data_IF_742184872680
#
_entry.id   IF_742184872680
#
_cell.length_a   1.000
_cell.length_b   1.000
_cell.length_c   1.000
_cell.angle_alpha   90.00
_cell.angle_beta   90.00
_cell.angle_gamma   90.00
#
_symmetry.space_group_name_H-M   'P 1'
#
loop_
_entity.id
_entity.type
_entity.pdbx_description
1 polymer ?
#
# COMPACT_ATOMS: atom_id res chain seq x y z
N UNK A 1 15.98 13.79 -18.86
CA UNK A 1 14.78 12.29 -18.25
C UNK A 1 13.82 12.43 -19.31
N UNK A 2 12.99 11.01 -19.28
CA UNK A 2 11.66 10.96 -20.34
C UNK A 2 10.73 11.26 -19.52
N UNK A 3 9.93 11.58 -19.42
CA UNK A 3 8.41 11.88 -18.52
C UNK A 3 7.81 10.91 -19.18
N UNK A 4 6.86 9.65 -18.31
CA UNK A 4 5.73 8.92 -19.17
C UNK A 4 4.62 9.81 -19.23
N UNK A 5 3.73 8.95 -20.76
CA UNK A 5 3.27 9.48 -20.72
C UNK A 5 1.28 9.08 -20.16
N UNK A 6 0.11 9.62 -19.88
CA UNK A 6 -0.28 9.23 -19.32
C UNK A 6 -0.77 8.08 -19.57
N UNK A 7 -1.02 7.35 -20.70
CA UNK A 7 -1.51 6.30 -21.27
C UNK A 7 0.33 5.33 -20.51
N UNK A 8 1.25 5.58 -20.16
CA UNK A 8 2.28 4.80 -19.47
C UNK A 8 2.21 4.48 -17.94
N UNK A 9 1.67 5.46 -17.39
CA UNK A 9 1.36 5.88 -15.99
C UNK A 9 0.21 4.20 -15.93
N UNK A 10 -1.04 4.79 -16.41
CA UNK A 10 -2.67 3.75 -16.48
C UNK A 10 -1.96 2.16 -17.04
N UNK A 11 -1.11 2.02 -17.73
CA UNK A 11 -0.57 1.14 -17.70
C UNK A 11 0.31 0.04 -16.72
N UNK A 12 1.21 1.04 -16.15
CA UNK A 12 1.54 0.68 -14.86
C UNK A 12 0.83 0.52 -13.98
N UNK A 13 -0.28 1.21 -13.57
CA UNK A 13 -1.07 1.47 -12.11
C UNK A 13 -2.23 0.03 -12.53
N UNK A 14 -2.61 -0.21 -13.58
CA UNK A 14 -3.35 -1.52 -14.30
C UNK A 14 -2.48 -3.18 -13.53
N UNK A 15 -1.20 -3.47 -14.34
CA UNK A 15 -0.03 -4.28 -14.01
C UNK A 15 0.05 -4.15 -12.17
N UNK A 16 0.45 -2.79 -11.98
CA UNK A 16 0.48 -3.45 -10.12
C UNK A 16 -0.87 -3.71 -9.56
N UNK A 17 -1.97 -3.51 -9.74
CA UNK A 17 -3.23 -3.64 -9.72
C UNK A 17 -3.48 -5.26 -10.09
N UNK A 18 -2.83 -5.55 -10.88
CA UNK A 18 -3.31 -7.20 -11.41
C UNK A 18 -2.32 -7.90 -10.18
N UNK A 19 -1.14 -7.16 -10.13
CA UNK A 19 -0.55 -8.54 -9.58
C UNK A 19 -1.03 -8.24 -7.78
N UNK A 20 -1.28 -7.23 -7.14
CA UNK A 20 -1.53 -7.06 -5.74
C UNK A 20 -2.91 -7.40 -5.78
N UNK A 21 -4.25 -7.52 -6.66
CA UNK A 21 -5.72 -7.91 -6.82
C UNK A 21 -5.78 -9.59 -5.66
N UNK A 22 -4.46 -10.55 -6.01
CA UNK A 22 -4.72 -11.87 -5.00
C UNK A 22 -5.06 -11.99 -3.64
N UNK A 23 -3.69 -10.80 -3.62
CA UNK A 23 -3.55 -10.84 -2.29
C UNK A 23 -4.74 -9.77 -1.57
N UNK A 24 -5.22 -8.82 -1.77
CA UNK A 24 -6.17 -8.06 -1.58
C UNK A 24 -7.80 -8.72 -1.15
N UNK A 25 -7.53 -9.76 -2.46
CA UNK A 25 -8.87 -11.28 -1.52
C UNK A 25 -8.63 -11.88 -1.19
N UNK A 26 -7.28 -12.19 -0.90
CA UNK A 26 -6.84 -12.77 0.29
C UNK A 26 -7.05 -12.87 1.59
N UNK A 27 -6.76 -11.18 2.05
CA UNK A 27 -7.53 -10.11 3.37
C UNK A 27 -8.32 -10.34 3.59
N UNK A 28 -9.20 -10.03 2.28
CA UNK A 28 -10.73 -9.97 3.02
C UNK A 28 -11.03 -11.44 3.69
N UNK A 29 -11.22 -12.55 2.91
CA UNK A 29 -11.19 -13.69 2.99
C UNK A 29 -10.74 -14.23 4.33
N UNK A 30 -9.64 -13.98 4.53
CA UNK A 30 -8.97 -14.24 5.75
C UNK A 30 -9.34 -13.10 7.26
N UNK A 31 -9.84 -12.11 7.29
CA UNK A 31 -10.63 -11.19 7.97
C UNK A 31 -11.77 -11.50 7.78
N UNK A 32 -12.15 -12.28 6.97
CA UNK A 32 -13.99 -12.76 7.20
C UNK A 32 -14.20 -13.60 7.97
N UNK A 33 -13.07 -14.72 8.34
CA UNK A 33 -13.12 -15.73 9.01
C UNK A 33 -11.95 -15.39 10.35
N UNK A 34 -11.35 -14.27 10.28
CA UNK A 34 -11.25 -13.69 11.53
C UNK A 34 -11.72 -13.31 12.77
N UNK A 35 -13.15 -12.32 12.01
CA UNK A 35 -13.95 -11.44 12.85
C UNK A 35 -14.98 -12.51 13.20
N UNK A 36 -15.66 -13.76 12.36
CA UNK A 36 -16.66 -14.26 12.07
C UNK A 36 -16.39 -15.63 13.19
N UNK A 37 -14.85 -16.12 13.50
CA UNK A 37 -14.53 -17.05 14.04
C UNK A 37 -13.76 -16.99 15.62
N UNK A 38 -13.39 -15.38 15.73
CA UNK A 38 -12.40 -15.20 16.57
C UNK A 38 -12.41 -15.92 18.12
N UNK A 39 -13.63 -15.86 18.19
CA UNK A 39 -13.93 -16.87 19.69
C UNK A 39 -13.37 -18.26 19.51
N UNK A 40 -13.62 -18.79 18.65
CA UNK A 40 -13.47 -20.51 18.45
C UNK A 40 -12.44 -20.73 17.48
N UNK A 41 -11.48 -19.92 17.33
CA UNK A 41 -9.83 -20.26 17.01
C UNK A 41 -9.24 -20.96 18.18
N UNK A 42 -8.03 -22.02 17.64
CA UNK A 42 -7.96 -22.08 18.44
C UNK A 42 -6.12 -21.47 18.40
N UNK A 43 -5.38 -21.66 19.35
CA UNK A 43 -4.06 -20.88 19.37
C UNK A 43 -2.80 -21.05 18.09
N UNK A 44 -3.44 -22.57 17.58
CA UNK A 44 -2.23 -23.23 16.71
C UNK A 44 -2.90 -22.47 15.14
N UNK A 45 -4.50 -22.41 15.26
CA UNK A 45 -4.89 -21.83 14.61
C UNK A 45 -4.52 -20.03 14.50
N UNK A 46 -4.31 -19.53 15.31
CA UNK A 46 -3.91 -17.96 15.07
C UNK A 46 -2.64 -17.91 14.74
N UNK A 47 -1.81 -18.74 15.20
CA UNK A 47 -0.16 -18.61 14.37
C UNK A 47 -0.30 -19.01 13.34
N UNK A 48 -1.28 -19.82 12.38
CA UNK A 48 -1.14 -19.96 10.94
C UNK A 48 -1.83 -18.60 10.23
N UNK A 49 -2.74 -18.17 10.98
CA UNK A 49 -3.27 -17.20 10.33
C UNK A 49 -2.10 -15.47 10.42
N UNK A 50 -1.08 -15.63 11.75
CA UNK A 50 -0.24 -14.84 11.82
C UNK A 50 0.74 -14.57 10.62
N UNK A 51 1.39 -16.29 10.73
CA UNK A 51 1.98 -16.39 9.39
C UNK A 51 1.93 -16.26 7.91
N UNK A 52 0.77 -16.36 7.52
CA UNK A 52 -0.17 -15.91 6.43
C UNK A 52 -0.10 -14.41 6.11
N UNK A 53 -0.83 -13.61 7.18
CA UNK A 53 -1.22 -12.83 7.59
C UNK A 53 0.65 -11.59 7.48
N UNK A 54 1.09 -11.79 7.81
CA UNK A 54 2.88 -11.49 7.84
C UNK A 54 3.70 -11.78 6.33
N UNK A 55 3.43 -12.51 5.78
CA UNK A 55 3.36 -13.00 5.04
C UNK A 55 2.97 -11.98 3.11
N UNK A 56 1.64 -12.09 3.57
CA UNK A 56 1.09 -11.14 2.95
C UNK A 56 1.19 -9.38 2.73
N UNK A 57 1.65 -9.59 4.05
CA UNK A 57 1.96 -8.06 5.15
C UNK A 57 3.37 -7.84 4.06
N UNK A 58 4.46 -7.94 4.32
CA UNK A 58 5.49 -8.12 3.70
C UNK A 58 5.79 -7.71 2.16
N UNK A 59 5.16 -8.47 1.59
CA UNK A 59 4.72 -8.08 0.10
C UNK A 59 4.01 -6.89 -0.44
N UNK A 60 2.64 -6.52 0.65
CA UNK A 60 2.22 -5.30 0.54
C UNK A 60 2.58 -3.86 0.70
N UNK A 61 3.76 -4.33 1.96
CA UNK A 61 4.30 -3.01 2.51
C UNK A 61 5.68 -2.47 1.09
N UNK A 62 5.78 -3.93 0.54
CA UNK A 62 6.83 -3.69 -0.20
C UNK A 62 6.42 -3.30 -1.45
N UNK A 63 5.48 -3.66 -1.93
CA UNK A 63 4.81 -2.53 -2.90
C UNK A 63 4.32 -1.24 -2.69
N UNK A 64 3.73 -0.83 -1.86
CA UNK A 64 3.08 0.23 -0.88
C UNK A 64 4.63 1.46 -1.40
N UNK A 65 5.69 1.06 -0.74
CA UNK A 65 7.50 1.59 -0.76
C UNK A 65 7.51 1.51 -2.31
N UNK A 66 7.41 1.07 -2.95
CA UNK A 66 7.81 0.90 -4.43
C UNK A 66 6.87 2.12 -5.18
N UNK A 67 5.52 1.92 -4.90
CA UNK A 67 4.44 2.85 -5.56
C UNK A 67 4.75 3.94 -4.90
N UNK A 68 4.88 4.50 -3.69
CA UNK A 68 5.13 5.48 -3.50
C UNK A 68 6.54 6.33 -3.73
N UNK A 69 8.05 5.79 -3.86
CA UNK A 69 8.88 5.84 -4.52
C UNK A 69 8.59 6.69 -5.66
N UNK A 70 8.17 5.58 -6.75
CA UNK A 70 7.41 5.32 -8.07
C UNK A 70 6.81 7.40 -8.16
N UNK A 71 5.61 7.32 -7.09
CA UNK A 71 4.68 9.02 -7.32
C UNK A 71 5.49 9.92 -7.23
N UNK A 72 7.04 9.60 -6.20
CA UNK A 72 7.33 11.01 -5.81
C UNK A 72 8.40 11.36 -7.18
N UNK A 73 9.06 10.64 -7.71
CA UNK A 73 10.04 10.38 -8.93
C UNK A 73 8.99 11.24 -10.06
N UNK A 74 7.91 10.55 -10.37
CA UNK A 74 7.29 10.92 -11.43
C UNK A 74 6.52 12.26 -11.68
N UNK A 75 6.31 12.78 -10.26
CA UNK A 75 6.09 14.50 -9.50
C UNK A 75 6.92 14.60 -9.67
N UNK A 76 8.15 14.52 -9.57
CA UNK A 76 9.38 15.69 -9.67
C UNK A 76 9.42 15.80 -11.26
N UNK A 77 9.92 14.73 -11.79
CA UNK A 77 9.84 14.61 -13.36
C UNK A 77 8.75 15.22 -14.21
N UNK A 78 7.39 15.47 -13.93
CA UNK A 78 6.80 16.01 -14.52
C UNK A 78 6.96 17.65 -14.14
N UNK A 79 7.08 17.99 -12.57
CA UNK A 79 7.43 19.58 -12.58
C UNK A 79 8.91 19.87 -12.99
N UNK A 80 9.92 19.34 -13.03
CA UNK A 80 10.78 19.74 -13.99
C UNK A 80 11.03 20.04 -15.41
N UNK A 81 9.62 18.78 -16.15
CA UNK A 81 9.32 19.27 -17.23
C UNK A 81 8.74 20.31 -17.59
N UNK A 82 7.96 21.02 -16.80
CA UNK A 82 6.65 22.27 -17.14
C UNK A 82 8.27 23.26 -16.94
N UNK A 83 9.01 22.68 -16.09
CA UNK A 83 9.96 23.94 -15.63
C UNK A 83 10.46 24.11 -17.25
N UNK A 84 11.48 23.38 -18.03
CA UNK A 84 12.37 23.18 -18.78
C UNK A 84 11.16 23.84 -20.13
N UNK A 85 9.98 23.11 -20.15
CA UNK A 85 8.85 23.71 -21.34
C UNK A 85 9.05 25.57 -20.86
N UNK A 86 8.50 25.47 -20.11
CA UNK A 86 8.36 27.28 -19.83
C UNK A 86 9.81 27.90 -20.42
N UNK A 87 10.82 27.64 -19.62
CA UNK A 87 12.12 27.90 -20.38
C UNK A 87 12.58 27.76 -21.76
N UNK A 88 11.74 26.92 -22.06
CA UNK A 88 12.11 26.82 -24.14
C UNK A 88 11.32 27.57 -24.30
N UNK A 89 10.10 28.06 -23.95
CA UNK A 89 8.92 28.51 -24.95
C UNK A 89 8.88 30.16 -24.23
N UNK A 90 10.44 30.67 -23.18
CA UNK A 90 10.06 31.76 -22.76
C UNK A 90 9.25 32.36 -22.08
N UNK A 91 8.31 31.40 -21.50
CA UNK A 91 7.06 31.88 -20.47
C UNK A 91 7.95 32.07 -19.14
N UNK A 92 7.13 32.49 -18.49
CA UNK A 92 6.66 33.06 -17.01
C UNK A 92 6.45 31.55 -16.38
N UNK A 93 7.31 31.43 -15.73
CA UNK A 93 7.31 29.73 -14.51
C UNK A 93 6.40 30.35 -13.40
N UNK A 94 5.28 29.93 -13.07
CA UNK A 94 4.42 29.46 -12.16
C UNK A 94 5.20 28.19 -11.31
N UNK A 95 5.58 28.22 -10.32
CA UNK A 95 5.53 27.10 -9.48
C UNK A 95 4.58 26.79 -8.57
N UNK A 96 3.66 27.75 -8.50
CA UNK A 96 2.06 26.72 -7.84
C UNK A 96 1.22 26.04 -8.60
N UNK A 97 1.56 26.61 -10.04
CA UNK A 97 0.52 26.18 -11.18
C UNK A 97 1.33 24.99 -11.14
N UNK A 98 2.68 24.60 -11.82
CA UNK A 98 3.78 23.36 -11.90
C UNK A 98 3.01 22.22 -10.62
N UNK A 99 3.43 22.59 -9.36
CA UNK A 99 2.96 21.73 -8.51
C UNK A 99 1.38 21.43 -8.39
N UNK A 100 0.79 21.93 -8.84
CA UNK A 100 -0.89 21.60 -9.07
C UNK A 100 -0.82 20.43 -10.21
N UNK A 101 -0.54 20.66 -11.21
CA UNK A 101 -0.42 19.85 -12.55
C UNK A 101 0.21 18.59 -12.37
N UNK A 102 1.62 18.61 -11.86
CA UNK A 102 2.36 17.29 -10.92
C UNK A 102 1.59 16.88 -10.37
N UNK A 103 1.03 16.72 -9.09
CA UNK A 103 0.01 16.37 -8.58
C UNK A 103 -0.94 15.39 -9.36
N UNK A 104 -1.63 16.17 -10.21
CA UNK A 104 -2.66 16.13 -11.50
C UNK A 104 -2.43 15.24 -12.12
N UNK A 105 -1.21 14.90 -12.53
CA UNK A 105 -0.50 13.82 -13.51
C UNK A 105 -0.04 12.43 -12.76
N UNK A 106 0.15 12.19 -11.28
CA UNK A 106 0.29 11.44 -10.81
C UNK A 106 -0.89 10.72 -9.99
N UNK A 107 -1.78 11.58 -10.01
CA UNK A 107 -2.88 11.33 -9.40
C UNK A 107 -3.44 9.61 -9.51
N UNK A 108 -3.29 9.17 -10.52
CA UNK A 108 -3.96 7.46 -10.62
C UNK A 108 -2.86 6.27 -9.56
N UNK A 109 -1.85 7.23 -9.29
CA UNK A 109 -0.39 6.74 -8.63
C UNK A 109 -0.80 6.77 -7.51
N UNK A 110 -1.19 7.87 -6.50
CA UNK A 110 -1.44 8.29 -5.46
C UNK A 110 -2.27 7.75 -4.74
N UNK A 111 -3.35 7.80 -5.94
CA UNK A 111 -4.88 6.86 -5.54
C UNK A 111 -4.55 5.16 -5.06
N UNK A 112 -3.30 5.07 -5.94
CA UNK A 112 -2.89 3.27 -5.73
C UNK A 112 -2.23 3.41 -4.18
N UNK A 113 -0.85 3.98 -4.24
CA UNK A 113 -0.87 4.30 -2.69
C UNK A 113 -1.70 4.54 -1.87
N UNK A 114 -2.42 5.44 -1.66
CA UNK A 114 -3.59 5.37 -0.56
C UNK A 114 -4.45 4.05 -0.24
N UNK A 115 -4.58 3.76 -1.12
CA UNK A 115 -5.21 2.03 -1.42
C UNK A 115 -4.29 1.18 -0.57
N UNK A 116 -3.14 1.02 -1.10
CA UNK A 116 -2.08 0.40 -0.68
C UNK A 116 -1.52 0.18 0.95
N UNK A 117 -1.69 1.92 1.31
CA UNK A 117 -1.74 2.08 2.38
C UNK A 117 -2.78 1.50 3.62
N UNK A 118 -3.96 1.88 3.29
CA UNK A 118 -5.21 1.01 4.29
C UNK A 118 -4.91 -0.18 4.23
N UNK A 119 -4.57 -0.62 3.27
CA UNK A 119 -4.92 -2.54 3.06
C UNK A 119 -3.74 -2.99 4.29
N UNK A 120 -2.25 -2.03 4.31
CA UNK A 120 -1.32 -2.50 4.86
C UNK A 120 -1.23 -2.39 6.00
N UNK A 121 -1.94 -0.81 6.96
CA UNK A 121 -2.71 -0.76 7.69
C UNK A 121 -3.31 -1.49 8.92
N UNK A 122 -4.87 -2.29 8.01
CA UNK A 122 -5.42 -3.00 8.19
C UNK A 122 -4.65 -4.74 8.57
N UNK A 123 -3.97 -4.39 8.05
CA UNK A 123 -3.18 -5.80 8.20
C UNK A 123 -2.28 -5.66 9.05
N UNK A 124 -1.68 -4.51 9.69
CA UNK A 124 -0.59 -4.49 10.44
C UNK A 124 -1.68 -4.73 12.26
N UNK A 125 -3.01 -4.49 12.02
CA UNK A 125 -4.10 -4.50 13.20
C UNK A 125 -4.50 -6.06 13.07
N UNK A 126 -4.92 -6.69 12.19
CA UNK A 126 -5.02 -8.02 12.04
C UNK A 126 -3.69 -8.98 12.82
N UNK A 127 -2.82 -9.04 11.98
CA UNK A 127 -1.18 -9.45 12.69
C UNK A 127 -1.23 -8.64 14.34
N UNK A 128 -1.28 -7.48 15.03
CA UNK A 128 -1.09 -7.47 16.09
C UNK A 128 -2.45 -8.08 17.16
N UNK A 129 -3.26 -7.81 16.55
CA UNK A 129 -4.44 -8.73 17.10
C UNK A 129 -3.90 -10.18 17.56
N UNK A 130 -3.88 -10.99 16.73
CA UNK A 130 -3.52 -12.64 16.50
C UNK A 130 -2.13 -12.26 17.84
N UNK A 131 -1.09 -11.27 17.61
CA UNK A 131 0.09 -11.91 18.87
C UNK A 131 -0.53 -11.59 20.11
N UNK A 132 -1.74 -10.92 20.24
CA UNK A 132 -2.29 -10.21 21.77
C UNK A 132 -2.56 -11.59 22.04
N UNK A 133 -3.61 -11.77 21.32
CA UNK A 133 -4.37 -13.28 22.09
C UNK A 133 -3.26 -14.22 22.30
N UNK A 134 -2.18 -14.37 21.46
CA UNK A 134 -1.53 -15.94 21.51
C UNK A 134 -0.28 -15.54 22.95
N UNK A 135 -0.21 -14.04 23.31
CA UNK A 135 0.36 -13.47 24.45
C UNK A 135 -0.54 -13.61 25.53
N UNK A 136 -1.86 -13.26 25.51
CA UNK A 136 -2.65 -13.60 26.63
C UNK A 136 -3.10 -15.29 26.98
N UNK A 137 -3.15 -16.16 25.82
CA UNK A 137 -3.45 -17.33 26.11
C UNK A 137 -2.22 -18.28 26.71
N UNK A 138 -1.05 -17.59 26.68
CA UNK A 138 0.53 -18.20 27.49
C UNK A 138 0.49 -17.48 28.49
N UNK A 139 -0.23 -16.36 29.03
CA UNK A 139 -0.08 -15.59 30.53
C UNK A 139 -0.75 -16.40 31.44
N UNK A 140 -2.03 -16.55 31.07
CA UNK A 140 -3.59 -17.28 31.60
C UNK A 140 -2.71 -18.81 31.91
N UNK A 141 -1.95 -19.81 31.45
CA UNK A 141 -1.01 -20.62 31.29
C UNK A 141 -0.24 -21.17 32.12
N UNK A 142 0.76 -19.81 32.44
CA UNK A 142 1.79 -19.45 33.60
C UNK A 142 0.98 -18.97 34.87
N UNK A 143 0.07 -18.50 35.14
CA UNK A 143 -0.60 -17.64 36.18
C UNK A 143 -1.49 -19.21 36.75
N UNK A 144 -1.48 -19.91 36.08
CA UNK A 144 -2.30 -21.81 36.43
C UNK A 144 -1.25 -22.75 37.09
N UNK A 145 -0.14 -22.36 36.77
CA UNK A 145 1.18 -23.33 37.29
C UNK A 145 1.37 -22.70 38.27
#
# INVERSE_FOLDING_TARGET
MKVKSQDQIQKLVRRVIKQISPFLREISQLGSIFYRQADVLTDDQFKVFETKLTGIYTFLNTQKHKISCLCYLEELNYFKHLRDQALIRQQEFSPTLATKQSKLYVYLLAKLESRLKGAVENLQEMIQTCRQRAYFSRKERNLVQ
#
